data_IF_773632691318
#
_entry.id   IF_773632691318
#
_cell.length_a   1.000
_cell.length_b   1.000
_cell.length_c   1.000
_cell.angle_alpha   90.00
_cell.angle_beta   90.00
_cell.angle_gamma   90.00
#
_symmetry.space_group_name_H-M   'P 1'
#
loop_
_entity.id
_entity.type
_entity.pdbx_description
1 polymer ?
#
# COMPACT_ATOMS: atom_id res chain seq x y z
N UNK A 1 8.84 28.96 -70.66
CA UNK A 1 9.02 27.69 -70.43
C UNK A 1 9.60 27.42 -69.04
N UNK A 2 8.79 28.14 -68.08
CA UNK A 2 7.47 27.14 -66.80
C UNK A 2 8.41 26.01 -66.19
N UNK A 3 9.00 26.44 -64.73
CA UNK A 3 8.15 25.39 -63.65
C UNK A 3 9.50 26.06 -62.56
N UNK A 4 8.99 26.23 -61.44
CA UNK A 4 9.00 25.88 -60.56
C UNK A 4 9.18 24.60 -59.85
N UNK A 5 9.81 23.70 -59.19
CA UNK A 5 9.32 23.02 -58.49
C UNK A 5 10.24 22.74 -57.03
N UNK A 6 8.97 23.03 -55.84
CA UNK A 6 9.72 22.93 -54.55
C UNK A 6 9.86 21.50 -54.02
N UNK A 7 10.50 20.99 -53.51
CA UNK A 7 10.65 20.19 -52.66
C UNK A 7 12.24 20.35 -51.09
N UNK A 8 11.27 20.53 -50.03
CA UNK A 8 10.40 20.15 -48.79
C UNK A 8 12.12 19.32 -48.35
N UNK A 9 12.10 20.05 -47.36
CA UNK A 9 12.97 19.61 -45.70
C UNK A 9 12.26 19.13 -45.02
N UNK A 10 12.61 17.81 -45.07
CA UNK A 10 11.50 17.07 -44.20
C UNK A 10 11.95 17.34 -42.63
N UNK A 11 11.59 18.07 -42.02
CA UNK A 11 11.99 18.27 -40.38
C UNK A 11 10.76 17.09 -39.50
N UNK A 12 11.93 16.94 -38.74
CA UNK A 12 11.43 15.71 -37.86
C UNK A 12 10.57 16.30 -36.86
N UNK A 13 9.67 16.06 -36.73
CA UNK A 13 8.77 16.22 -35.35
C UNK A 13 7.82 14.87 -34.90
N UNK A 14 8.53 13.66 -34.76
CA UNK A 14 7.92 12.94 -33.42
C UNK A 14 8.13 12.84 -32.29
N UNK A 15 7.10 14.07 -32.27
CA UNK A 15 6.61 13.77 -30.51
C UNK A 15 5.48 12.51 -30.16
N UNK A 16 6.80 11.65 -29.84
CA UNK A 16 5.87 10.96 -28.84
C UNK A 16 5.07 11.68 -27.36
N UNK A 17 4.13 11.94 -27.65
CA UNK A 17 2.92 12.10 -26.34
C UNK A 17 3.25 10.83 -25.56
N UNK A 18 4.00 10.49 -24.76
CA UNK A 18 4.49 10.00 -23.60
C UNK A 18 3.68 11.20 -22.48
N UNK A 19 2.23 10.52 -22.51
CA UNK A 19 1.34 11.09 -21.57
C UNK A 19 1.59 10.04 -20.30
N UNK A 20 2.80 10.63 -19.36
CA UNK A 20 2.95 10.22 -18.26
C UNK A 20 1.43 10.28 -17.29
N UNK A 21 0.72 9.42 -17.23
CA UNK A 21 -0.15 9.63 -16.31
C UNK A 21 0.79 9.84 -14.55
N UNK A 22 0.52 10.71 -14.63
CA UNK A 22 1.18 10.62 -12.99
C UNK A 22 0.72 9.69 -12.22
N UNK A 23 1.26 8.86 -11.90
CA UNK A 23 0.65 7.97 -10.80
C UNK A 23 0.08 8.20 -10.21
N UNK A 24 -1.69 7.65 -10.26
CA UNK A 24 -2.35 7.91 -9.24
C UNK A 24 -2.10 7.97 -7.88
N UNK A 25 -2.19 9.21 -6.87
CA UNK A 25 -2.07 8.96 -5.68
C UNK A 25 -3.38 7.99 -4.92
N UNK A 26 -2.78 6.53 -4.38
CA UNK A 26 -3.63 6.39 -3.41
C UNK A 26 -4.49 7.36 -2.05
N UNK A 27 -5.59 6.99 -2.31
CA UNK A 27 -6.17 7.86 -1.38
C UNK A 27 -6.95 6.60 -0.12
N UNK A 28 -5.92 5.88 0.14
CA UNK A 28 -6.00 4.75 1.24
C UNK A 28 -6.86 4.68 2.45
N UNK A 29 -8.22 3.82 3.14
CA UNK A 29 -8.47 4.13 4.04
C UNK A 29 -7.85 2.85 5.08
N UNK A 30 -8.17 2.83 6.04
CA UNK A 30 -8.20 1.21 6.87
C UNK A 30 -9.34 0.32 7.18
N UNK A 31 -9.20 -0.63 6.32
CA UNK A 31 -9.88 -2.19 6.09
C UNK A 31 -9.82 -2.28 7.74
N UNK A 32 -11.65 -2.31 7.62
CA UNK A 32 -12.71 -2.67 8.74
C UNK A 32 -13.05 -4.00 8.54
N UNK A 33 -13.23 -4.59 9.00
CA UNK A 33 -13.74 -6.50 8.62
C UNK A 33 -15.17 -5.76 9.60
N UNK A 34 -14.91 -5.49 10.26
CA UNK A 34 -16.54 -5.53 11.06
C UNK A 34 -16.80 -6.77 12.43
N UNK A 35 -15.79 -7.11 12.10
CA UNK A 35 -15.47 -8.10 13.35
C UNK A 35 -14.04 -8.75 13.74
N UNK A 36 -14.29 -8.75 15.31
CA UNK A 36 -12.93 -9.67 15.86
C UNK A 36 -12.37 -11.24 15.00
N UNK A 37 -13.56 -11.63 14.97
CA UNK A 37 -13.46 -13.08 13.91
C UNK A 37 -12.60 -12.80 13.00
N UNK A 38 -13.01 -12.05 12.04
CA UNK A 38 -12.59 -11.82 10.47
C UNK A 38 -11.33 -10.91 10.67
N UNK A 39 -11.31 -9.93 11.28
CA UNK A 39 -9.81 -9.56 11.82
C UNK A 39 -8.68 -10.64 12.26
N UNK A 40 -8.73 -11.61 13.53
CA UNK A 40 -8.25 -12.17 13.93
C UNK A 40 -7.65 -13.58 13.11
N UNK A 41 -8.59 -13.85 12.28
CA UNK A 41 -8.14 -14.60 11.00
C UNK A 41 -7.75 -14.22 10.37
N UNK A 42 -7.74 -12.92 9.72
CA UNK A 42 -6.62 -12.07 8.64
C UNK A 42 -5.31 -12.30 9.29
N UNK A 43 -5.13 -11.73 10.66
CA UNK A 43 -3.69 -11.61 11.27
C UNK A 43 -3.28 -13.01 11.11
N UNK A 44 -3.67 -14.53 11.86
CA UNK A 44 -2.90 -15.39 11.48
C UNK A 44 -3.23 -15.89 10.37
N UNK A 45 -3.18 -14.65 9.19
CA UNK A 45 -2.55 -15.74 7.66
C UNK A 45 -1.53 -14.86 7.58
N UNK A 46 -1.50 -13.41 8.09
CA UNK A 46 -0.44 -12.50 7.86
C UNK A 46 1.01 -12.97 8.93
N UNK A 47 0.62 -13.37 10.07
CA UNK A 47 1.67 -13.86 11.08
C UNK A 47 1.29 -15.30 11.61
N UNK A 48 1.59 -16.37 10.74
CA UNK A 48 0.93 -17.73 10.86
C UNK A 48 1.84 -18.19 12.10
N UNK A 49 2.56 -17.56 12.59
CA UNK A 49 3.82 -17.57 13.33
C UNK A 49 3.72 -17.47 15.08
N UNK A 50 2.38 -16.24 14.86
CA UNK A 50 2.28 -15.91 16.02
C UNK A 50 1.04 -16.56 16.95
N UNK A 51 1.42 -16.39 18.70
CA UNK A 51 0.48 -17.51 19.56
C UNK A 51 -0.97 -16.46 18.93
N UNK A 52 -1.96 -17.47 18.66
CA UNK A 52 -3.26 -17.07 18.58
C UNK A 52 -4.00 -16.03 19.35
N UNK A 53 -3.75 -16.26 20.68
CA UNK A 53 -4.10 -15.63 21.96
C UNK A 53 -3.57 -14.59 22.45
N UNK A 54 -2.37 -14.15 21.94
CA UNK A 54 -1.11 -13.39 22.09
C UNK A 54 -1.41 -11.95 21.69
N UNK A 55 -2.22 -12.01 21.35
CA UNK A 55 -2.58 -10.63 19.97
C UNK A 55 -2.53 -9.36 21.03
N UNK A 56 -2.02 -8.03 20.90
CA UNK A 56 -2.30 -7.46 21.70
C UNK A 56 -2.66 -5.86 20.85
N UNK A 57 -3.81 -5.73 21.35
CA UNK A 57 -4.59 -3.90 20.24
C UNK A 57 -3.94 -2.50 20.80
N UNK A 58 -3.30 -1.83 19.94
CA UNK A 58 -2.88 -0.43 20.47
C UNK A 58 -3.62 0.28 19.52
N UNK A 59 -4.53 0.95 19.78
CA UNK A 59 -5.70 1.78 19.33
C UNK A 59 -5.24 3.39 19.59
N UNK A 60 -4.75 3.92 18.44
CA UNK A 60 -4.31 5.70 18.39
C UNK A 60 -5.34 6.92 17.97
N UNK A 61 -4.79 7.82 18.40
CA UNK A 61 -5.76 9.10 17.67
C UNK A 61 -4.81 9.85 17.68
N UNK A 62 -4.41 10.29 16.53
CA UNK A 62 -3.66 11.46 16.04
C UNK A 62 -3.90 12.33 15.80
N UNK A 63 -2.96 13.20 16.57
CA UNK A 63 -3.48 14.78 16.91
C UNK A 63 -3.47 15.94 15.82
N UNK A 64 -4.14 16.66 15.44
CA UNK A 64 -4.11 17.46 14.60
C UNK A 64 -2.78 18.05 13.52
N UNK A 65 -1.72 17.99 14.09
CA UNK A 65 -0.76 18.37 13.67
C UNK A 65 0.05 17.17 13.14
N UNK A 66 -0.42 15.72 13.75
CA UNK A 66 0.12 14.40 13.31
C UNK A 66 -0.74 14.25 11.84
N UNK A 67 -2.14 14.71 11.73
CA UNK A 67 -2.54 14.45 11.05
C UNK A 67 -2.32 15.40 9.68
N UNK A 68 -2.08 16.32 9.97
CA UNK A 68 -1.13 17.24 9.05
C UNK A 68 -0.34 17.00 8.33
N UNK A 69 0.78 16.69 9.06
CA UNK A 69 1.94 15.86 8.69
C UNK A 69 2.05 14.70 7.51
N UNK A 70 1.05 13.57 8.28
CA UNK A 70 0.23 12.42 7.24
C UNK A 70 -0.14 12.68 6.15
N UNK A 71 -0.99 14.01 5.76
CA UNK A 71 -2.17 14.44 4.36
C UNK A 71 -0.75 14.79 3.84
N UNK A 72 0.33 15.71 4.10
CA UNK A 72 1.34 16.44 3.82
C UNK A 72 2.29 15.39 2.46
N UNK A 73 2.54 14.58 3.71
CA UNK A 73 3.74 12.94 3.39
C UNK A 73 2.52 12.17 2.19
N UNK A 74 0.91 12.06 2.50
CA UNK A 74 0.68 11.27 1.62
C UNK A 74 0.08 11.75 0.33
N UNK A 75 -0.10 12.82 0.75
CA UNK A 75 -0.50 14.01 -0.72
C UNK A 75 -2.00 13.81 -0.79
N UNK A 76 -2.65 13.41 0.40
CA UNK A 76 -4.37 13.61 0.25
C UNK A 76 -4.96 13.53 2.00
N UNK A 77 -5.94 14.44 2.24
CA UNK A 77 -6.94 14.39 3.16
C UNK A 77 -7.18 12.61 3.97
N UNK A 78 -7.11 12.46 5.19
CA UNK A 78 -6.98 11.24 6.02
C UNK A 78 -8.45 11.49 6.15
N UNK A 79 -9.08 9.65 5.82
CA UNK A 79 -10.26 9.41 6.45
C UNK A 79 -10.97 9.54 7.44
N UNK A 80 -11.81 9.98 8.12
CA UNK A 80 -12.25 9.86 9.97
C UNK A 80 -11.66 8.83 10.32
N UNK A 81 -11.58 7.61 9.80
CA UNK A 81 -11.10 6.48 10.16
C UNK A 81 -9.68 6.45 10.32
N UNK A 82 -8.86 6.55 9.15
CA UNK A 82 -7.14 6.39 9.41
C UNK A 82 -6.60 7.22 10.80
N UNK A 83 -7.34 8.37 10.94
CA UNK A 83 -6.95 9.21 12.09
C UNK A 83 -7.81 8.52 13.52
N UNK A 84 -8.04 7.17 12.92
CA UNK A 84 -7.80 6.55 14.64
C UNK A 84 -7.40 5.20 14.43
N UNK A 85 -6.52 4.63 14.01
CA UNK A 85 -5.52 3.46 13.54
C UNK A 85 -6.04 2.53 14.93
N UNK A 86 -6.24 1.13 14.71
CA UNK A 86 -5.71 0.00 15.36
C UNK A 86 -4.64 -0.73 14.57
N UNK A 87 -3.72 -1.09 15.32
CA UNK A 87 -2.38 -1.26 15.19
C UNK A 87 -2.73 -2.97 16.25
N UNK A 88 -2.45 -3.89 15.63
CA UNK A 88 -2.11 -5.44 16.33
C UNK A 88 -1.08 -6.04 16.31
N UNK A 89 -0.14 -5.99 17.64
CA UNK A 89 0.70 -6.17 18.07
C UNK A 89 1.48 -7.92 17.84
N UNK A 90 1.95 -8.28 17.14
CA UNK A 90 1.86 -10.07 17.25
C UNK A 90 3.49 -10.11 17.98
N UNK A 91 2.98 -11.82 19.10
CA UNK A 91 4.26 -11.86 19.75
C UNK A 91 4.16 -13.78 19.32
N UNK A 92 5.11 -14.44 19.40
CA UNK A 92 5.38 -15.50 19.18
C UNK A 92 4.82 -16.47 20.46
N UNK A 93 4.52 -17.64 20.71
CA UNK A 93 4.13 -18.59 21.93
C UNK A 93 4.97 -18.33 23.04
N UNK A 94 6.28 -17.74 23.17
CA UNK A 94 7.26 -17.71 23.87
C UNK A 94 7.29 -16.16 24.49
N UNK A 95 6.18 -15.65 24.28
CA UNK A 95 6.03 -13.83 23.92
C UNK A 95 7.58 -12.96 23.10
N UNK A 96 8.35 -13.74 22.30
CA UNK A 96 8.99 -12.81 21.68
C UNK A 96 8.23 -12.00 20.53
N UNK A 97 8.48 -10.90 20.54
CA UNK A 97 8.19 -10.04 19.16
C UNK A 97 7.77 -10.58 17.82
N UNK A 98 7.53 -10.24 17.09
CA UNK A 98 7.11 -10.80 15.60
C UNK A 98 6.81 -9.21 15.00
N UNK A 99 5.94 -8.47 15.00
CA UNK A 99 5.86 -7.10 14.56
C UNK A 99 4.52 -6.94 15.40
N UNK A 100 4.12 -5.41 14.47
CA UNK A 100 2.58 -5.01 14.12
C UNK A 100 2.15 -4.86 13.09
N UNK A 101 1.32 -5.24 13.29
CA UNK A 101 0.46 -5.46 11.57
C UNK A 101 -0.71 -4.26 11.56
N UNK A 102 -0.99 -3.77 10.40
CA UNK A 102 -1.79 -3.08 9.99
C UNK A 102 -2.60 -3.50 9.05
N UNK A 103 -3.75 -2.93 8.45
CA UNK A 103 -4.31 -3.45 7.17
C UNK A 103 -5.02 -2.14 6.72
N UNK A 104 -5.14 -2.03 5.27
CA UNK A 104 -5.12 -1.05 4.69
C UNK A 104 -6.20 -1.48 3.22
N UNK A 105 -7.15 -0.27 3.02
CA UNK A 105 -7.67 -0.57 2.21
C UNK A 105 -7.33 0.79 1.00
N UNK A 106 -6.32 0.35 -0.06
CA UNK A 106 -6.10 1.35 -0.45
C UNK A 106 -6.85 1.73 -2.13
N UNK A 107 -8.29 1.27 -1.92
CA UNK A 107 -9.40 1.79 -2.72
C UNK A 107 -10.10 3.22 -2.42
N UNK A 108 -10.18 4.23 -3.17
CA UNK A 108 -10.82 4.92 -2.81
C UNK A 108 -12.40 4.78 -3.78
N UNK A 109 -12.11 4.61 -4.75
CA UNK A 109 -13.18 3.79 -5.49
C UNK A 109 -13.68 2.97 -5.67
N UNK A 110 -14.84 1.91 -5.63
CA UNK A 110 -15.32 0.45 -5.70
C UNK A 110 -14.91 0.70 -7.50
N UNK A 111 -13.65 -0.40 -7.57
CA UNK A 111 -14.12 -0.85 -9.15
C UNK A 111 -15.35 -1.89 -9.32
N UNK A 112 -15.97 -2.15 -10.17
CA UNK A 112 -16.72 -2.78 -10.49
C UNK A 112 -16.53 -3.98 -11.38
N UNK A 113 -16.15 -5.27 -10.66
CA UNK A 113 -16.12 -6.15 -11.64
C UNK A 113 -17.11 -7.52 -11.68
N UNK A 114 -17.63 -8.23 -12.65
CA UNK A 114 -18.66 -9.20 -12.91
C UNK A 114 -19.69 -8.89 -11.83
N UNK A 115 -20.37 -7.72 -12.02
CA UNK A 115 -21.37 -7.11 -11.06
C UNK A 115 -21.41 -7.07 -9.78
N UNK A 116 -19.77 -7.45 -9.11
CA UNK A 116 -19.32 -7.23 -7.88
C UNK A 116 -18.63 -6.21 -8.02
N UNK A 117 -18.49 -5.64 -6.36
CA UNK A 117 -17.44 -4.87 -6.07
C UNK A 117 -16.33 -5.28 -5.65
N UNK A 118 -15.45 -4.78 -6.82
CA UNK A 118 -13.74 -5.72 -5.89
C UNK A 118 -13.29 -4.45 -5.13
N UNK A 119 -12.87 -5.49 -4.14
CA UNK A 119 -12.09 -4.88 -2.74
C UNK A 119 -10.97 -4.66 -3.02
N UNK A 120 -9.86 -4.56 -2.68
CA UNK A 120 -8.57 -4.65 -2.70
C UNK A 120 -7.69 -4.51 -0.93
N UNK A 121 -7.51 -5.44 -0.23
CA UNK A 121 -7.46 -5.19 1.36
C UNK A 121 -5.68 -5.89 1.19
N UNK A 122 -4.91 -4.73 2.03
CA UNK A 122 -3.91 -5.27 1.73
C UNK A 122 -2.78 -5.57 3.52
N UNK A 123 -3.02 -6.50 4.08
CA UNK A 123 -2.38 -5.83 5.71
C UNK A 123 -0.81 -6.26 5.29
N UNK A 124 0.01 -4.71 6.39
CA UNK A 124 0.94 -5.17 6.37
C UNK A 124 1.67 -5.23 7.96
N UNK A 125 2.69 -5.69 7.63
CA UNK A 125 3.45 -6.16 9.17
C UNK A 125 4.64 -5.66 9.35
N UNK A 126 5.40 -4.88 10.11
CA UNK A 126 6.35 -4.16 10.15
C UNK A 126 6.60 -4.42 11.39
N UNK A 127 8.53 -4.59 11.83
CA UNK A 127 8.87 -5.50 12.66
C UNK A 127 9.92 -4.20 13.59
N UNK A 128 10.31 -4.30 14.27
CA UNK A 128 10.96 -3.99 15.31
C UNK A 128 12.13 -2.65 14.46
N UNK A 129 12.60 -2.93 13.48
CA UNK A 129 14.18 -1.70 12.67
C UNK A 129 12.59 -1.16 11.70
N UNK A 130 11.54 -1.06 11.67
CA UNK A 130 10.37 -0.28 10.59
C UNK A 130 10.64 -0.81 9.31
N UNK A 131 10.83 -1.52 9.03
CA UNK A 131 10.79 -2.65 7.53
C UNK A 131 9.43 -3.66 7.99
N UNK A 132 8.88 -3.47 6.42
CA UNK A 132 8.31 -4.65 6.05
C UNK A 132 8.32 -6.04 6.33
N UNK A 133 8.15 -7.11 7.74
CA UNK A 133 8.62 -7.88 7.21
C UNK A 133 7.52 -8.97 6.96
N UNK A 134 6.16 -8.62 6.38
CA UNK A 134 5.23 -9.86 6.02
C UNK A 134 4.26 -8.81 5.65
N UNK A 135 3.46 -9.27 4.22
CA UNK A 135 2.28 -8.27 3.50
C UNK A 135 1.69 -9.63 2.95
N UNK A 136 0.35 -9.36 3.13
CA UNK A 136 -0.53 -10.01 2.20
C UNK A 136 -2.04 -9.41 1.61
N UNK A 137 -2.27 -9.55 0.67
CA UNK A 137 -3.71 -9.01 -0.09
C UNK A 137 -4.85 -10.10 0.36
N UNK A 138 -6.12 -9.40 0.23
CA UNK A 138 -6.90 -10.09 1.04
C UNK A 138 -8.23 -9.74 0.13
N UNK A 139 -9.37 -10.88 0.11
CA UNK A 139 -10.67 -10.83 -1.07
C UNK A 139 -10.36 -10.33 -2.25
N UNK A 140 -9.50 -10.09 -2.68
CA UNK A 140 -8.98 -9.63 -3.99
C UNK A 140 -9.50 -10.61 -5.19
N UNK A 141 -10.46 -10.59 -6.29
CA UNK A 141 -10.79 -11.41 -7.03
C UNK A 141 -10.38 -11.11 -8.77
N UNK A 142 -9.59 -10.30 -9.02
CA UNK A 142 -8.92 -9.93 -9.97
C UNK A 142 -7.81 -10.77 -10.46
N UNK A 143 -6.59 -10.55 -10.87
CA UNK A 143 -5.66 -11.53 -11.27
C UNK A 143 -5.07 -11.60 -9.95
N UNK A 144 -4.72 -13.28 -9.22
CA UNK A 144 -4.28 -13.65 -8.29
C UNK A 144 -2.72 -13.81 -8.26
N UNK A 145 -2.02 -13.35 -9.04
CA UNK A 145 -0.86 -12.85 -9.20
C UNK A 145 -0.11 -11.63 -8.46
N UNK A 146 -1.28 -10.83 -8.12
CA UNK A 146 -1.31 -9.89 -6.88
C UNK A 146 -1.20 -10.37 -5.44
N UNK A 147 -2.15 -10.98 -5.42
CA UNK A 147 -2.08 -12.30 -3.90
C UNK A 147 -0.51 -13.40 -3.59
N UNK A 148 -0.02 -13.23 -4.64
CA UNK A 148 0.73 -14.42 -5.05
C UNK A 148 2.31 -13.63 -4.00
N UNK A 149 3.24 -14.82 -3.53
CA UNK A 149 4.81 -14.16 -3.12
C UNK A 149 5.65 -13.56 -3.64
N UNK A 150 5.57 -13.87 -5.24
CA UNK A 150 6.20 -13.58 -6.44
C UNK A 150 6.11 -12.17 -6.56
N UNK A 151 5.02 -11.35 -6.10
CA UNK A 151 5.08 -10.04 -6.14
C UNK A 151 5.08 -9.32 -4.85
N UNK A 152 4.57 -9.45 -3.75
CA UNK A 152 4.51 -9.50 -2.39
C UNK A 152 5.99 -9.53 -1.71
N UNK A 153 6.60 -10.42 -1.98
CA UNK A 153 8.38 -10.69 -1.45
C UNK A 153 9.29 -9.12 -1.80
N UNK A 154 8.76 -8.57 -3.70
CA UNK A 154 9.25 -7.57 -3.36
C UNK A 154 9.01 -6.03 -3.26
N UNK A 155 8.10 -6.81 -1.52
CA UNK A 155 8.18 -5.31 -1.09
C UNK A 155 8.25 -5.25 -0.02
N UNK A 156 8.61 -6.86 1.10
CA UNK A 156 9.48 -7.10 2.29
C UNK A 156 10.79 -6.60 2.30
N UNK A 157 10.84 -6.34 2.97
CA UNK A 157 12.82 -5.77 3.64
C UNK A 157 12.50 -4.16 3.92
N UNK A 158 11.59 -3.57 2.80
CA UNK A 158 11.54 -2.37 2.56
C UNK A 158 11.51 -1.08 3.92
N UNK A 159 11.54 -0.31 3.97
CA UNK A 159 11.20 0.84 4.92
C UNK A 159 10.74 1.97 4.16
N UNK A 160 10.46 3.34 5.27
CA UNK A 160 9.90 4.31 4.75
C UNK A 160 10.47 4.98 3.62
N UNK A 161 11.66 5.04 3.86
CA UNK A 161 12.51 5.80 2.87
C UNK A 161 12.53 5.16 1.55
N UNK A 162 12.07 4.19 1.68
CA UNK A 162 12.62 3.02 -0.13
C UNK A 162 11.35 3.43 -0.95
N UNK A 163 12.19 3.31 -2.47
CA UNK A 163 10.54 3.21 -3.34
C UNK A 163 9.30 2.48 -3.57
N UNK A 164 8.06 3.03 -3.53
CA UNK A 164 7.40 2.08 -3.65
C UNK A 164 6.43 2.22 -5.13
N UNK A 165 6.88 3.07 -6.14
CA UNK A 165 6.38 3.30 -7.43
C UNK A 165 6.54 1.66 -8.48
N UNK A 166 6.01 1.30 -8.79
CA UNK A 166 6.25 -0.01 -9.45
C UNK A 166 6.90 0.41 -10.81
N UNK A 167 7.73 -0.67 -11.53
CA UNK A 167 8.29 0.26 -12.31
C UNK A 167 10.07 0.91 -12.31
N UNK A 168 9.95 1.16 -10.98
CA UNK A 168 11.24 1.92 -10.13
C UNK A 168 11.88 1.21 -8.94
N UNK A 169 12.86 1.12 -8.89
CA UNK A 169 13.78 0.34 -7.55
C UNK A 169 13.21 -0.81 -7.79
N UNK A 170 13.26 -1.65 -8.60
CA UNK A 170 13.31 -2.90 -9.07
C UNK A 170 12.14 -3.82 -9.05
N UNK A 171 10.75 -2.75 -8.67
CA UNK A 171 9.19 -3.34 -8.62
C UNK A 171 8.71 -3.23 -9.95
N UNK A 172 8.00 -4.27 -10.06
CA UNK A 172 7.81 -4.90 -11.36
C UNK A 172 6.12 -5.13 -10.89
N UNK A 173 5.51 -4.70 -11.85
CA UNK A 173 3.80 -4.69 -11.44
C UNK A 173 3.45 -5.83 -12.03
N UNK A 174 2.23 -6.72 -11.51
CA UNK A 174 1.81 -7.76 -12.34
C UNK A 174 1.13 -6.94 -13.63
N UNK A 175 1.65 -7.86 -14.74
CA UNK A 175 0.92 -8.06 -15.83
C UNK A 175 -0.44 -7.91 -16.54
N UNK A 176 -1.07 -6.91 -16.51
CA UNK A 176 -2.71 -6.54 -17.06
C UNK A 176 -3.20 -6.12 -15.88
N UNK A 177 -2.25 -5.41 -14.31
CA UNK A 177 -2.96 -4.98 -13.53
C UNK A 177 -1.78 -3.65 -12.96
N UNK A 178 -1.33 -2.93 -13.65
CA UNK A 178 0.02 -1.93 -13.46
C UNK A 178 -0.82 -0.63 -11.93
N UNK A 179 -2.05 -0.79 -12.52
CA UNK A 179 -3.10 0.32 -11.04
C UNK A 179 -2.95 -0.49 -9.66
N UNK A 180 -3.54 -1.59 -10.04
CA UNK A 180 -3.86 -2.43 -8.42
C UNK A 180 -2.11 -2.81 -7.66
N UNK A 181 -1.25 -3.33 -8.76
CA UNK A 181 0.09 -3.38 -7.85
C UNK A 181 0.94 -1.88 -7.74
N UNK A 182 -0.05 -0.45 -8.29
CA UNK A 182 0.49 0.38 -7.71
C UNK A 182 -0.35 0.95 -6.10
N UNK A 183 -1.74 0.37 -6.41
CA UNK A 183 -2.26 0.19 -5.05
C UNK A 183 -1.80 -0.33 -3.69
N UNK A 184 -0.84 -1.52 -4.28
CA UNK A 184 0.00 -2.65 -2.99
C UNK A 184 0.95 -1.77 -2.57
N UNK A 185 1.31 -1.18 -3.36
CA UNK A 185 2.83 -0.63 -3.22
C UNK A 185 2.48 0.77 -2.19
N UNK A 186 1.30 1.48 -2.68
CA UNK A 186 1.23 2.35 -2.07
C UNK A 186 0.50 2.31 -0.56
N UNK A 187 -0.37 1.66 -0.51
CA UNK A 187 -0.63 0.41 1.02
C UNK A 187 0.19 0.48 1.53
N UNK A 188 1.70 0.19 1.13
CA UNK A 188 2.96 -0.34 1.62
C UNK A 188 3.47 0.92 2.59
N UNK A 189 3.54 1.71 1.91
CA UNK A 189 4.10 3.33 2.57
C UNK A 189 2.92 3.33 3.34
N UNK A 190 2.29 3.52 3.15
CA UNK A 190 1.09 4.24 3.69
C UNK A 190 1.20 3.58 5.32
N UNK A 191 1.05 2.37 5.67
CA UNK A 191 1.14 1.35 6.68
C UNK A 191 2.52 1.69 7.10
N UNK A 192 3.97 2.00 6.73
CA UNK A 192 5.14 2.23 7.22
C UNK A 192 4.86 3.59 8.35
N UNK A 193 4.44 4.86 7.41
CA UNK A 193 4.42 6.38 7.89
C UNK A 193 3.27 6.18 8.72
N UNK A 194 2.15 5.59 9.15
CA UNK A 194 1.36 5.77 9.94
C UNK A 194 2.01 5.14 11.19
N UNK A 195 2.53 4.08 11.06
CA UNK A 195 3.19 3.19 12.19
C UNK A 195 4.35 4.13 12.64
N UNK A 196 4.93 4.56 11.63
CA UNK A 196 6.04 5.67 12.38
C UNK A 196 5.86 6.98 13.20
N UNK A 197 4.27 7.63 12.79
CA UNK A 197 3.95 8.39 13.79
C UNK A 197 3.62 7.89 14.90
N UNK A 198 2.78 7.09 14.68
CA UNK A 198 1.62 6.59 15.68
C UNK A 198 2.87 5.88 17.24
N UNK A 199 3.81 4.97 16.81
CA UNK A 199 4.73 4.23 17.35
C UNK A 199 6.29 4.17 17.23
N UNK A 200 6.64 5.05 16.35
CA UNK A 200 7.78 5.40 16.54
C UNK A 200 8.49 6.57 17.45
N UNK A 201 9.71 6.47 18.01
CA UNK A 201 10.47 6.90 19.47
C UNK A 201 10.44 8.40 18.82
N UNK A 202 9.25 9.20 19.49
CA UNK A 202 9.74 10.62 19.70
C UNK A 202 10.94 10.89 19.93
N UNK A 203 11.98 11.31 19.11
CA UNK A 203 13.19 11.98 19.71
C UNK A 203 12.71 12.99 20.31
N UNK A 204 12.73 13.21 22.09
CA UNK A 204 12.54 14.53 22.47
C UNK A 204 13.77 15.47 22.71
#
# INVERSE_FOLDING_TARGET
>A
MTRLTRFAAKVCLGLLFCLALAPQRSEAHLAKWGSWEITHRNLMKLFPDADPNGWRIKRYQYSDSEVKLLEAELGFELYPEDKLPEFFIASDAQGNFLGVAIFIDPRTKPKILDGGILTLEVGIGVNAEGKISRIKVYDYRGNVALAQDAFLNQLRGRELDSNFKMGVGGLVAVAGEPEESQLVGNAAREALLLMKVALGRRDG
#
